data_IF_434575845938
#
_entry.id   IF_434575845938
#
_cell.length_a   1.000
_cell.length_b   1.000
_cell.length_c   1.000
_cell.angle_alpha   90.00
_cell.angle_beta   90.00
_cell.angle_gamma   90.00
#
_symmetry.space_group_name_H-M   'P 1'
#
loop_
_entity.id
_entity.type
_entity.pdbx_description
1 polymer ?
#
# COMPACT_ATOMS: atom_id res chain seq x y z
N UNK A 1 19.71 5.23 11.53
CA UNK A 1 18.98 5.14 12.82
C UNK A 1 18.36 6.72 12.30
N UNK A 2 16.88 6.64 12.44
CA UNK A 2 16.00 7.83 12.15
C UNK A 2 15.08 8.44 13.17
N UNK A 3 15.03 9.57 13.63
CA UNK A 3 13.97 10.03 14.42
C UNK A 3 13.00 11.29 14.60
N UNK A 4 11.95 10.96 14.90
CA UNK A 4 10.66 11.30 14.23
C UNK A 4 9.74 11.84 15.19
N UNK A 5 8.53 12.83 14.94
CA UNK A 5 7.73 13.12 16.22
C UNK A 5 6.18 12.42 16.14
N UNK A 6 6.38 11.74 14.69
CA UNK A 6 4.86 10.68 14.84
C UNK A 6 5.36 9.33 13.88
N UNK A 7 4.89 8.26 14.52
CA UNK A 7 5.35 7.17 14.04
C UNK A 7 3.63 6.41 14.01
N UNK A 8 3.74 6.25 12.15
CA UNK A 8 2.22 5.49 12.02
C UNK A 8 2.86 3.86 11.44
N UNK A 9 2.25 2.94 12.14
CA UNK A 9 2.88 1.48 11.82
C UNK A 9 1.51 1.08 11.20
N UNK A 10 1.25 1.12 9.74
CA UNK A 10 0.44 -0.26 9.35
C UNK A 10 0.43 -1.59 9.40
N UNK A 11 -0.29 -2.00 11.12
CA UNK A 11 0.22 -3.11 11.10
C UNK A 11 -0.82 -4.79 10.42
N UNK A 12 0.00 -4.73 9.13
CA UNK A 12 -0.52 -5.96 8.31
C UNK A 12 -0.54 -7.52 8.90
N UNK A 13 0.01 -7.69 10.33
CA UNK A 13 0.68 -9.10 10.89
C UNK A 13 -0.77 -9.73 11.12
N UNK A 14 -1.60 -10.57 10.53
CA UNK A 14 -2.49 -11.74 11.03
C UNK A 14 -2.15 -11.64 12.22
N UNK A 15 -2.65 -11.76 13.37
CA UNK A 15 -2.29 -12.64 14.91
C UNK A 15 -2.26 -11.81 16.30
N UNK A 16 -3.97 -11.70 16.50
CA UNK A 16 -3.73 -11.67 17.85
C UNK A 16 -3.64 -11.09 19.09
N UNK A 17 -3.78 -9.92 19.37
CA UNK A 17 -4.39 -9.47 20.82
C UNK A 17 -4.76 -8.39 20.95
N UNK A 18 -5.72 -8.06 20.35
CA UNK A 18 -6.71 -6.06 20.88
C UNK A 18 -6.89 -6.78 22.41
N UNK A 19 -5.70 -5.76 23.06
CA UNK A 19 -6.03 -5.62 24.37
C UNK A 19 -6.39 -4.19 24.37
N UNK A 20 -7.77 -4.19 24.99
CA UNK A 20 -8.42 -3.02 25.53
C UNK A 20 -7.32 -2.14 26.43
N UNK A 21 -6.89 -0.99 25.72
CA UNK A 21 -6.65 0.09 26.99
C UNK A 21 -6.88 1.57 26.38
N UNK A 22 -8.10 1.72 26.10
CA UNK A 22 -8.73 3.23 26.00
C UNK A 22 -9.29 3.78 27.14
N UNK A 23 -8.13 3.73 27.96
CA UNK A 23 -9.06 4.62 29.35
C UNK A 23 -8.58 6.14 29.42
N UNK A 24 -10.00 7.30 29.04
CA UNK A 24 -9.98 8.30 29.44
C UNK A 24 -9.25 9.00 30.16
N UNK A 25 -8.25 9.48 29.61
CA UNK A 25 -7.86 10.73 30.31
C UNK A 25 -8.57 12.36 30.22
N UNK A 26 -9.48 12.84 30.69
CA UNK A 26 -9.90 13.79 30.55
C UNK A 26 -9.08 14.45 31.94
N UNK A 27 -8.26 15.77 30.96
CA UNK A 27 -7.70 16.52 31.81
C UNK A 27 -6.57 17.11 31.08
N UNK A 28 -6.45 18.44 30.73
CA UNK A 28 -5.34 19.53 30.36
C UNK A 28 -3.85 18.90 29.98
N UNK A 29 -3.48 18.79 29.05
CA UNK A 29 -2.15 19.60 28.96
C UNK A 29 -2.24 19.51 27.03
N UNK A 30 -2.11 21.38 27.37
CA UNK A 30 -1.54 21.97 26.05
C UNK A 30 -1.09 20.78 24.81
N UNK A 31 -1.49 20.59 24.08
CA UNK A 31 -1.10 19.76 22.54
C UNK A 31 0.12 20.64 22.27
N UNK A 32 1.29 20.99 23.15
CA UNK A 32 2.11 21.82 22.37
C UNK A 32 3.08 20.66 21.19
N UNK A 33 2.00 21.21 20.10
CA UNK A 33 2.45 20.87 18.44
C UNK A 33 4.47 20.81 18.60
N UNK A 34 4.97 20.02 18.83
CA UNK A 34 6.11 19.66 18.67
C UNK A 34 6.95 20.25 17.58
N UNK A 35 7.66 21.12 18.01
CA UNK A 35 8.52 21.21 16.68
C UNK A 35 8.75 20.74 15.14
N UNK A 36 8.60 20.81 14.14
CA UNK A 36 8.96 20.14 13.25
C UNK A 36 10.65 20.09 13.42
N UNK A 37 11.57 19.19 12.51
CA UNK A 37 13.09 19.16 13.07
C UNK A 37 13.71 20.00 12.19
N UNK A 38 15.13 20.69 12.77
CA UNK A 38 16.05 21.12 11.97
C UNK A 38 17.46 20.79 11.41
N UNK A 39 17.84 19.34 12.03
CA UNK A 39 18.86 18.36 12.03
C UNK A 39 18.91 17.84 10.79
N UNK A 40 19.58 17.17 10.00
CA UNK A 40 19.87 16.69 8.96
C UNK A 40 19.84 15.11 9.25
N UNK A 41 18.93 14.47 9.96
CA UNK A 41 18.41 12.90 10.43
C UNK A 41 17.00 13.14 10.74
N UNK A 42 16.35 13.76 11.14
CA UNK A 42 15.01 14.21 11.87
C UNK A 42 14.03 14.24 10.88
N UNK A 43 12.90 13.48 10.42
CA UNK A 43 11.95 14.30 9.92
C UNK A 43 10.76 13.58 10.61
N UNK A 44 9.60 14.47 10.18
CA UNK A 44 8.08 14.50 10.49
C UNK A 44 7.17 13.63 10.58
N UNK A 45 7.92 12.32 9.90
CA UNK A 45 6.70 11.35 10.09
C UNK A 45 7.58 10.06 8.77
N UNK A 46 7.54 8.97 9.86
CA UNK A 46 8.13 7.32 9.10
C UNK A 46 6.49 6.87 8.73
N UNK A 47 6.12 6.17 7.68
CA UNK A 47 5.30 5.05 7.30
C UNK A 47 5.98 3.65 7.18
N UNK A 48 6.20 2.94 8.29
CA UNK A 48 6.50 1.25 7.85
C UNK A 48 5.55 0.18 7.02
N UNK A 49 6.13 0.18 5.41
CA UNK A 49 5.29 -0.81 5.11
C UNK A 49 4.29 0.13 3.61
N UNK A 50 4.38 0.10 2.40
CA UNK A 50 3.56 0.12 1.58
C UNK A 50 2.34 -0.37 1.32
N UNK A 51 1.83 -0.60 2.01
CA UNK A 51 0.53 -1.06 1.38
C UNK A 51 -0.63 -0.29 1.41
N UNK A 52 -1.57 -0.40 0.69
CA UNK A 52 -3.11 0.76 0.59
C UNK A 52 -3.36 1.62 1.82
N UNK A 53 -3.05 1.26 3.14
CA UNK A 53 -2.88 2.00 4.18
C UNK A 53 -1.66 2.97 4.19
N UNK A 54 -0.34 2.02 4.03
CA UNK A 54 0.79 2.80 4.01
C UNK A 54 1.02 4.23 3.19
N UNK A 55 0.91 3.87 1.67
CA UNK A 55 1.64 4.19 1.00
C UNK A 55 0.38 5.78 0.96
N UNK A 56 -1.02 5.53 1.31
CA UNK A 56 -1.81 6.70 1.24
C UNK A 56 -1.43 7.81 2.27
N UNK A 57 -1.37 7.30 3.54
CA UNK A 57 -1.16 7.84 4.52
C UNK A 57 0.51 8.92 4.45
N UNK A 58 1.18 8.26 3.82
CA UNK A 58 2.88 9.13 3.31
C UNK A 58 2.54 9.79 2.52
N UNK A 59 1.49 9.36 1.12
CA UNK A 59 1.04 10.95 0.57
C UNK A 59 0.58 11.76 0.94
N UNK A 60 -0.62 11.73 1.62
CA UNK A 60 -1.20 12.65 2.31
C UNK A 60 -0.46 13.32 3.28
N UNK A 61 0.51 12.93 3.99
CA UNK A 61 1.55 13.55 5.11
C UNK A 61 2.69 14.23 3.80
N UNK A 62 3.05 13.57 2.73
CA UNK A 62 3.93 14.67 1.69
C UNK A 62 3.00 16.03 1.69
N UNK A 63 1.63 15.86 1.16
CA UNK A 63 0.94 17.01 0.84
C UNK A 63 0.31 17.99 1.91
N UNK A 64 0.62 17.64 2.71
CA UNK A 64 0.21 18.09 4.48
C UNK A 64 1.89 19.05 4.65
N UNK A 65 3.19 18.91 3.90
CA UNK A 65 4.26 19.72 4.17
C UNK A 65 5.31 19.31 4.65
N UNK A 66 4.67 17.87 5.32
CA UNK A 66 5.69 17.12 6.18
C UNK A 66 6.97 16.41 5.45
N UNK A 67 7.85 16.07 6.22
CA UNK A 67 8.83 15.49 5.84
C UNK A 67 9.03 13.77 6.06
N UNK A 68 8.36 13.24 5.08
CA UNK A 68 7.61 11.75 5.26
C UNK A 68 8.86 11.05 4.57
N UNK A 69 9.05 9.80 5.29
CA UNK A 69 10.07 8.61 5.15
C UNK A 69 8.73 7.45 4.90
N UNK A 70 8.85 6.45 3.69
CA UNK A 70 8.40 5.30 3.62
C UNK A 70 9.28 4.18 3.87
N UNK A 71 9.71 3.37 4.67
CA UNK A 71 10.23 2.23 4.61
C UNK A 71 9.53 0.86 4.21
N UNK A 72 9.82 -0.39 3.04
CA UNK A 72 9.27 -1.03 2.77
C UNK A 72 10.38 -1.89 2.47
N UNK A 73 10.15 -3.60 3.26
CA UNK A 73 11.00 -4.67 3.08
C UNK A 73 10.99 -5.10 1.51
N UNK A 74 9.61 -5.45 0.67
CA UNK A 74 9.64 -5.57 -0.55
C UNK A 74 10.42 -4.95 -1.72
N UNK A 75 10.52 -5.68 -2.83
CA UNK A 75 10.85 -4.89 -3.91
C UNK A 75 10.47 -4.02 -4.62
N UNK A 76 8.93 -4.28 -4.57
CA UNK A 76 7.68 -3.33 -5.13
C UNK A 76 7.01 -2.57 -4.16
N UNK A 77 6.49 -1.18 -4.42
CA UNK A 77 5.60 -0.77 -3.81
C UNK A 77 4.10 -1.03 -4.00
N UNK A 78 3.44 -0.79 -2.45
CA UNK A 78 2.00 -1.14 -2.69
C UNK A 78 1.29 -2.40 -2.06
N UNK A 79 2.28 -2.71 -1.38
CA UNK A 79 2.18 -4.14 -0.42
C UNK A 79 1.43 -5.49 -1.04
N UNK A 80 0.95 -5.81 -0.11
CA UNK A 80 0.21 -7.88 0.00
C UNK A 80 -1.29 -7.55 -1.04
N UNK A 81 -1.98 -6.14 -0.97
CA UNK A 81 -3.14 -5.68 -1.79
C UNK A 81 -3.04 -5.72 -3.29
N UNK A 82 -1.97 -5.20 -3.99
CA UNK A 82 -1.04 -4.55 -5.23
C UNK A 82 -0.71 -6.22 -5.77
N UNK A 83 0.26 -6.35 -5.20
CA UNK A 83 1.44 -7.59 -5.75
C UNK A 83 0.88 -8.44 -5.64
N UNK A 84 0.22 -9.34 -4.45
CA UNK A 84 0.06 -10.88 -4.00
C UNK A 84 -1.59 -10.47 -3.58
N UNK A 85 -2.74 -10.01 -3.72
CA UNK A 85 -3.92 -9.65 -3.13
C UNK A 85 -5.01 -9.36 -3.94
N UNK A 86 -5.58 -8.58 -3.75
CA UNK A 86 -6.90 -8.04 -4.37
C UNK A 86 -6.70 -7.83 -6.12
N UNK A 87 -5.56 -7.49 -6.14
CA UNK A 87 -5.18 -6.85 -7.93
C UNK A 87 -4.93 -7.80 -9.17
N UNK A 88 -4.35 -8.92 -8.34
CA UNK A 88 -4.05 -10.13 -9.09
C UNK A 88 -5.49 -11.14 -9.00
N UNK A 89 -6.19 -11.07 -7.86
CA UNK A 89 -7.47 -11.80 -7.72
C UNK A 89 -8.46 -11.18 -8.73
N UNK A 90 -8.61 -9.86 -8.59
CA UNK A 90 -9.55 -9.39 -9.70
C UNK A 90 -9.48 -9.24 -10.76
N UNK A 91 -8.40 -9.43 -11.65
CA UNK A 91 -7.71 -9.26 -12.93
C UNK A 91 -8.71 -10.27 -13.58
N UNK A 92 -8.09 -11.79 -12.72
CA UNK A 92 -8.19 -12.96 -12.95
C UNK A 92 -9.98 -13.58 -13.14
N UNK A 93 -10.51 -13.12 -12.05
CA UNK A 93 -11.88 -13.43 -11.78
C UNK A 93 -13.22 -12.51 -13.31
N UNK A 94 -12.01 -11.24 -13.39
CA UNK A 94 -12.70 -10.62 -14.62
C UNK A 94 -12.81 -11.25 -16.02
N UNK A 95 -11.83 -11.71 -16.06
CA UNK A 95 -11.01 -12.73 -17.35
C UNK A 95 -11.73 -14.31 -17.19
N UNK A 96 -12.16 -14.93 -16.13
CA UNK A 96 -13.08 -16.27 -16.06
C UNK A 96 -14.12 -15.61 -15.70
N UNK A 97 -14.68 -14.55 -15.81
CA UNK A 97 -16.27 -13.97 -15.66
C UNK A 97 -16.36 -14.19 -17.15
N UNK A 98 -15.74 -12.91 -18.05
CA UNK A 98 -15.69 -13.17 -19.77
C UNK A 98 -16.21 -14.06 -20.39
N UNK A 99 -14.89 -14.96 -20.17
CA UNK A 99 -14.45 -16.71 -20.16
C UNK A 99 -15.99 -17.32 -20.54
N UNK A 100 -16.61 -17.06 -19.06
CA UNK A 100 -18.44 -17.70 -18.62
C UNK A 100 -19.28 -17.48 -19.13
N UNK A 101 -19.45 -15.94 -19.63
CA UNK A 101 -20.05 -14.90 -19.85
C UNK A 101 -20.41 -15.42 -21.69
N UNK A 102 -18.96 -15.94 -22.46
CA UNK A 102 -19.18 -16.43 -23.47
C UNK A 102 -19.32 -17.74 -23.90
N UNK A 103 -19.32 -18.77 -22.87
CA UNK A 103 -20.32 -19.92 -23.16
C UNK A 103 -21.44 -20.23 -22.66
N UNK A 104 -22.14 -19.30 -22.07
CA UNK A 104 -22.72 -19.01 -20.99
C UNK A 104 -24.20 -18.89 -21.90
N UNK A 105 -24.02 -18.98 -23.26
CA UNK A 105 -25.25 -17.79 -23.76
C UNK A 105 -25.78 -16.81 -23.26
N UNK A 106 -25.34 -16.24 -22.60
CA UNK A 106 -25.39 -14.63 -22.29
C UNK A 106 -25.13 -13.96 -23.12
N UNK A 107 -24.37 -14.32 -24.19
CA UNK A 107 -24.11 -13.14 -25.64
C UNK A 107 -24.81 -13.26 -26.79
N UNK A 108 -25.54 -14.85 -26.61
CA UNK A 108 -26.52 -14.98 -27.67
C UNK A 108 -27.70 -14.62 -27.37
N UNK A 109 -28.01 -14.57 -26.10
CA UNK A 109 -29.67 -13.90 -25.46
C UNK A 109 -28.77 -12.01 -25.63
N UNK A 110 -27.75 -11.86 -26.06
CA UNK A 110 -27.40 -10.11 -26.21
C UNK A 110 -27.16 -9.91 -27.69
N UNK A 111 -27.71 -10.94 -28.77
CA UNK A 111 -26.85 -11.10 -29.99
C UNK A 111 -25.96 -10.75 -30.78
N UNK A 112 -24.93 -11.17 -29.52
CA UNK A 112 -23.37 -11.65 -30.31
C UNK A 112 -23.25 -13.17 -30.58
N UNK A 113 -23.15 -13.13 -31.71
CA UNK A 113 -22.57 -14.42 -31.93
C UNK A 113 -21.39 -14.80 -31.34
N UNK A 114 -20.88 -16.28 -30.92
CA UNK A 114 -19.54 -16.39 -30.63
C UNK A 114 -19.25 -17.71 -31.38
N UNK A 115 -17.70 -17.89 -31.75
CA UNK A 115 -17.25 -18.52 -32.41
C UNK A 115 -16.42 -19.96 -31.55
N UNK A 116 -15.60 -20.51 -32.38
CA UNK A 116 -15.43 -21.51 -31.05
C UNK A 116 -14.31 -20.65 -30.16
N UNK A 117 -14.49 -21.10 -28.74
CA UNK A 117 -13.80 -20.43 -27.82
C UNK A 117 -12.20 -20.97 -27.10
N UNK A 118 -11.28 -20.53 -27.76
CA UNK A 118 -9.75 -21.07 -27.12
C UNK A 118 -9.25 -20.39 -25.52
N UNK A 119 -8.94 -20.89 -24.65
CA UNK A 119 -8.77 -20.42 -23.54
C UNK A 119 -6.88 -20.71 -23.26
N UNK A 120 -6.87 -19.34 -23.48
CA UNK A 120 -4.77 -18.93 -23.25
C UNK A 120 -4.50 -18.57 -21.84
N UNK A 121 -4.40 -19.53 -20.95
CA UNK A 121 -4.30 -18.95 -19.43
C UNK A 121 -2.43 -18.19 -19.71
N UNK A 122 -1.91 -18.54 -20.70
CA UNK A 122 -0.50 -18.33 -20.48
C UNK A 122 -0.65 -16.62 -20.46
N UNK A 123 -0.98 -16.32 -21.80
CA UNK A 123 -1.82 -14.87 -21.90
C UNK A 123 -2.38 -14.26 -20.76
N UNK A 124 -3.47 -15.11 -20.37
CA UNK A 124 -4.40 -14.29 -18.96
C UNK A 124 -3.47 -13.96 -17.77
N UNK A 125 -2.21 -15.10 -17.51
CA UNK A 125 -1.06 -14.52 -16.65
C UNK A 125 -0.46 -13.50 -16.83
N UNK A 126 0.07 -13.39 -18.06
CA UNK A 126 0.45 -12.16 -18.50
C UNK A 126 -0.12 -10.84 -18.54
N UNK A 127 -1.49 -10.74 -18.72
CA UNK A 127 -2.14 -9.85 -18.69
C UNK A 127 -2.14 -9.55 -17.29
N UNK A 128 -2.89 -9.77 -16.10
CA UNK A 128 -2.70 -10.01 -14.75
C UNK A 128 -2.20 -9.40 -14.47
N UNK A 129 0.00 -9.78 -15.01
CA UNK A 129 1.20 -8.90 -14.60
C UNK A 129 1.75 -8.04 -15.06
N UNK A 130 0.87 -7.51 -16.17
CA UNK A 130 0.99 -6.08 -16.71
C UNK A 130 0.25 -5.08 -15.76
N UNK A 131 -1.06 -5.73 -15.41
CA UNK A 131 -1.74 -4.99 -14.46
C UNK A 131 -1.29 -4.51 -13.04
N UNK A 132 -0.73 -5.48 -12.49
CA UNK A 132 0.54 -5.30 -11.16
C UNK A 132 1.30 -4.37 -11.99
N UNK A 133 1.79 -4.84 -12.91
CA UNK A 133 3.09 -3.79 -13.00
C UNK A 133 2.82 -2.19 -13.23
N UNK A 134 1.57 -1.93 -14.14
CA UNK A 134 1.35 -0.74 -14.52
C UNK A 134 0.70 0.19 -13.27
N UNK A 135 0.10 -0.43 -12.00
CA UNK A 135 0.11 0.14 -10.74
C UNK A 135 1.18 0.18 -10.01
N UNK A 136 1.85 -0.56 -9.80
CA UNK A 136 3.34 -0.80 -9.26
C UNK A 136 3.57 0.74 -9.55
N UNK A 137 4.20 0.92 -11.09
CA UNK A 137 4.46 1.75 -11.13
C UNK A 137 4.31 3.55 -11.41
N UNK A 138 2.35 3.28 -11.48
CA UNK A 138 1.90 4.86 -10.77
C UNK A 138 2.63 5.00 -9.29
N UNK A 139 2.53 4.14 -8.17
CA UNK A 139 2.44 4.19 -6.98
C UNK A 139 4.29 5.00 -6.56
N UNK A 140 5.09 4.71 -7.67
CA UNK A 140 6.30 4.89 -7.72
C UNK A 140 6.19 6.34 -8.36
N UNK A 141 5.78 6.41 -9.43
CA UNK A 141 5.39 7.70 -10.00
C UNK A 141 4.59 8.75 -8.90
N UNK A 142 3.82 8.53 -8.01
CA UNK A 142 2.84 9.48 -6.89
C UNK A 142 3.97 9.75 -5.87
N UNK A 143 5.42 8.76 -5.51
CA UNK A 143 6.28 8.77 -4.69
C UNK A 143 7.08 9.73 -5.15
N UNK A 144 7.59 9.87 -6.27
CA UNK A 144 8.63 10.85 -6.67
C UNK A 144 7.74 12.46 -6.55
N UNK A 145 6.62 12.52 -7.57
CA UNK A 145 6.00 13.79 -7.37
C UNK A 145 5.55 14.22 -6.15
N UNK A 146 5.26 13.06 -4.96
CA UNK A 146 4.92 13.89 -3.86
C UNK A 146 6.63 13.98 -2.83
N UNK A 147 7.41 13.97 -3.38
CA UNK A 147 9.25 13.87 -2.58
C UNK A 147 9.22 13.22 -1.51
N UNK A 148 8.25 12.04 -1.52
CA UNK A 148 8.59 11.19 -0.37
C UNK A 148 9.53 9.94 -0.51
N UNK A 149 10.52 9.92 0.11
CA UNK A 149 12.24 9.38 0.62
C UNK A 149 11.21 7.71 0.78
N UNK A 150 11.81 6.93 -0.10
CA UNK A 150 11.58 5.38 -0.36
C UNK A 150 13.42 4.90 0.34
N UNK A 151 12.92 3.77 1.06
CA UNK A 151 13.93 3.23 2.09
C UNK A 151 13.38 1.83 1.83
N UNK A 152 14.29 0.89 0.95
CA UNK A 152 14.28 -0.51 1.04
C UNK A 152 14.69 -1.36 2.11
N UNK A 153 14.09 -1.65 3.24
CA UNK A 153 14.65 -2.31 4.53
C UNK A 153 13.40 -2.64 5.52
N UNK A 154 13.77 -3.29 6.04
CA UNK A 154 12.79 -4.46 7.28
C UNK A 154 12.76 -3.04 8.47
N UNK A 155 11.50 -2.25 8.37
CA UNK A 155 11.67 -1.21 9.47
C UNK A 155 11.40 -1.89 10.81
N UNK A 156 12.44 -1.88 12.18
CA UNK A 156 11.61 -1.75 13.06
C UNK A 156 11.76 -0.54 14.33
N UNK A 157 11.07 -0.53 15.30
CA UNK A 157 10.44 0.63 15.83
C UNK A 157 11.56 -0.01 17.35
N UNK A 158 12.11 0.59 17.64
CA UNK A 158 13.53 0.87 18.65
C UNK A 158 12.59 1.47 19.76
N UNK A 159 12.17 2.60 20.02
CA UNK A 159 12.12 3.38 20.63
C UNK A 159 10.56 4.38 20.38
N UNK A 160 9.78 5.12 21.13
CA UNK A 160 8.65 5.64 20.92
C UNK A 160 8.58 6.71 19.56
N UNK A 161 9.82 6.91 19.43
CA UNK A 161 10.42 8.19 18.21
C UNK A 161 11.56 7.31 17.29
N UNK A 162 11.80 6.89 17.83
CA UNK A 162 13.37 5.98 16.59
C UNK A 162 12.56 4.50 15.90
N UNK A 163 13.28 4.79 14.63
CA UNK A 163 13.13 3.50 13.48
C UNK A 163 14.29 3.04 13.45
N UNK A 164 14.68 1.99 13.54
CA UNK A 164 15.86 1.17 12.79
C UNK A 164 15.55 0.46 11.57
N UNK A 165 16.13 0.73 10.45
CA UNK A 165 15.82 0.16 9.46
C UNK A 165 16.73 -1.59 8.90
N UNK A 166 16.86 -2.27 8.92
CA UNK A 166 17.99 -3.33 7.70
C UNK A 166 17.58 -3.85 6.51
#
# INVERSE_FOLDING_TARGET
MLRFGKTIVSESTYGGRFCNRWKTVSGLCSAKIRKFSDSGGDVDLVVVGSGPGGYVAAIKAAQLGMKTVCVEKDKTLGGTCLNVGCIPSKALLNNSHLYHQAISNDFANRGIEVGELKLNLGQMMKQKETAVNSLTGGIAHLFKQNKITEIHGHGKITSPNEVSFV
#
